data_IF_129863212455
#
_entry.id   IF_129863212455
#
_cell.length_a   1.000
_cell.length_b   1.000
_cell.length_c   1.000
_cell.angle_alpha   90.00
_cell.angle_beta   90.00
_cell.angle_gamma   90.00
#
_symmetry.space_group_name_H-M   'P 1'
#
loop_
_entity.id
_entity.type
_entity.pdbx_description
1 polymer ?
#
# COMPACT_ATOMS: atom_id res chain seq x y z
N UNK A 1 13.71 2.36 -7.32
CA UNK A 1 13.82 2.82 -8.83
C UNK A 1 12.53 2.01 -9.12
N UNK A 2 11.43 2.73 -9.45
CA UNK A 2 10.00 2.28 -10.06
C UNK A 2 9.50 2.42 -11.34
N UNK A 3 8.05 1.33 -11.85
CA UNK A 3 7.48 1.54 -12.83
C UNK A 3 6.37 1.83 -12.35
N UNK A 4 5.71 2.51 -13.01
CA UNK A 4 4.24 3.15 -12.11
C UNK A 4 3.32 2.14 -14.43
N UNK A 5 2.76 1.13 -13.59
CA UNK A 5 1.99 1.01 -15.37
C UNK A 5 0.34 1.14 -15.03
N UNK A 6 -0.20 1.50 -16.00
CA UNK A 6 -2.03 1.70 -15.95
C UNK A 6 -2.50 0.70 -16.55
N UNK A 7 -3.08 -0.11 -16.15
CA UNK A 7 -3.73 -1.54 -16.83
C UNK A 7 -4.82 -1.12 -17.76
N UNK A 8 -4.84 -1.16 -18.75
CA UNK A 8 -5.49 -0.77 -20.16
C UNK A 8 -5.09 -0.89 -21.22
N UNK A 9 -4.38 0.29 -21.59
CA UNK A 9 -3.19 0.60 -22.82
C UNK A 9 -1.82 0.49 -22.68
N UNK A 10 -1.07 0.21 -23.24
CA UNK A 10 0.46 0.22 -22.98
C UNK A 10 1.23 1.35 -22.79
N UNK A 11 0.48 1.99 -21.26
CA UNK A 11 0.69 3.34 -20.92
C UNK A 11 1.73 3.00 -19.54
N UNK A 12 2.77 3.53 -19.19
CA UNK A 12 3.34 3.51 -18.00
C UNK A 12 4.39 4.77 -17.91
N UNK A 13 4.28 5.30 -16.48
CA UNK A 13 5.24 6.21 -16.23
C UNK A 13 6.21 5.64 -15.26
N UNK A 14 7.70 5.66 -16.21
CA UNK A 14 8.94 5.04 -15.58
C UNK A 14 9.28 6.45 -14.67
N UNK A 15 10.19 5.73 -13.65
CA UNK A 15 10.95 6.81 -12.83
C UNK A 15 11.84 5.90 -12.47
N UNK A 16 12.88 6.72 -13.20
CA UNK A 16 14.17 6.23 -13.00
C UNK A 16 15.13 7.51 -12.19
N UNK A 17 15.85 6.52 -11.03
CA UNK A 17 16.69 7.77 -9.94
C UNK A 17 17.34 7.25 -9.66
N UNK A 18 18.89 7.39 -9.79
CA UNK A 18 20.55 6.76 -9.21
C UNK A 18 20.76 7.98 -8.08
N UNK A 19 20.80 7.53 -6.63
CA UNK A 19 21.33 8.69 -5.94
C UNK A 19 22.54 7.93 -5.37
N UNK A 20 23.50 8.93 -4.68
CA UNK A 20 24.47 8.16 -3.89
C UNK A 20 24.09 7.54 -3.02
N UNK A 21 25.18 6.50 -2.62
CA UNK A 21 25.07 5.12 -1.50
C UNK A 21 24.98 6.08 -0.26
N UNK A 22 25.82 6.75 -0.02
CA UNK A 22 25.77 7.44 1.56
C UNK A 22 24.65 8.48 2.04
N UNK A 23 23.48 8.63 0.95
CA UNK A 23 22.57 9.49 0.89
C UNK A 23 21.15 8.34 0.93
N UNK A 24 21.47 7.00 0.89
CA UNK A 24 20.33 6.07 0.25
C UNK A 24 19.35 6.11 1.19
N UNK A 25 19.14 6.91 2.57
CA UNK A 25 17.59 7.12 3.03
C UNK A 25 17.23 8.86 2.43
N UNK A 26 17.90 8.88 2.37
CA UNK A 26 17.80 10.46 1.51
C UNK A 26 16.46 10.39 0.11
N UNK A 27 17.39 9.28 -0.72
CA UNK A 27 17.03 8.61 -1.90
C UNK A 27 15.51 8.40 -1.90
N UNK A 28 15.70 6.96 -0.61
CA UNK A 28 14.61 6.75 -0.67
C UNK A 28 13.39 7.26 -0.07
N UNK A 29 13.36 8.15 0.72
CA UNK A 29 11.80 9.16 1.10
C UNK A 29 11.36 10.15 -0.14
N UNK A 30 12.60 10.70 -0.54
CA UNK A 30 12.48 11.57 -2.08
C UNK A 30 11.91 10.43 -3.33
N UNK A 31 11.98 9.19 -3.30
CA UNK A 31 11.62 8.57 -4.32
C UNK A 31 10.08 8.03 -3.27
N UNK A 32 9.66 8.10 -2.16
CA UNK A 32 8.96 7.83 -1.88
C UNK A 32 7.64 8.70 -1.95
N UNK A 33 8.07 9.92 -1.80
CA UNK A 33 7.73 11.39 -1.78
C UNK A 33 6.88 11.64 -3.70
N UNK A 34 7.72 11.19 -4.62
CA UNK A 34 7.62 11.24 -6.37
C UNK A 34 6.66 9.98 -6.32
N UNK A 35 6.51 9.04 -5.72
CA UNK A 35 5.56 8.13 -5.99
C UNK A 35 4.16 8.11 -5.60
N UNK A 36 4.23 8.89 -4.58
CA UNK A 36 2.83 9.36 -3.81
C UNK A 36 2.15 10.25 -4.33
N UNK A 37 2.80 11.20 -4.77
CA UNK A 37 2.53 12.59 -5.74
C UNK A 37 1.85 11.94 -7.06
N UNK A 38 2.53 11.05 -7.85
CA UNK A 38 2.30 10.43 -8.79
C UNK A 38 0.85 9.82 -8.67
N UNK A 39 0.40 8.84 -7.59
CA UNK A 39 -0.61 8.61 -6.86
C UNK A 39 -1.87 8.71 -6.77
N UNK A 40 -1.57 9.84 -5.89
CA UNK A 40 -2.42 11.24 -5.84
C UNK A 40 -3.12 11.64 -6.85
N UNK A 41 -1.93 11.90 -8.01
CA UNK A 41 -2.33 12.51 -8.74
C UNK A 41 -3.52 11.65 -9.69
N UNK A 42 -2.88 10.18 -10.06
CA UNK A 42 -3.66 9.52 -10.91
C UNK A 42 -5.09 9.05 -10.04
N UNK A 43 -5.03 9.24 -8.33
CA UNK A 43 -6.53 8.85 -8.18
C UNK A 43 -7.73 10.01 -8.34
N UNK A 44 -6.42 11.46 -8.71
CA UNK A 44 -7.77 12.44 -8.60
C UNK A 44 -8.23 12.76 -10.09
N UNK A 45 -6.98 12.17 -11.28
CA UNK A 45 -7.73 12.70 -12.84
C UNK A 45 -8.21 11.09 -13.27
N UNK A 46 -8.37 10.03 -12.88
CA UNK A 46 -9.31 8.73 -13.38
C UNK A 46 -9.25 7.50 -11.46
N UNK A 47 -10.11 7.88 -10.95
CA UNK A 47 -10.69 7.72 -9.86
C UNK A 47 -11.57 6.05 -10.14
N UNK A 48 -10.61 5.15 -10.41
CA UNK A 48 -11.27 3.57 -10.51
C UNK A 48 -10.05 3.33 -11.35
N UNK A 49 -9.02 3.54 -12.09
CA UNK A 49 -7.75 3.00 -12.82
C UNK A 49 -7.22 2.33 -12.03
N UNK A 50 -7.11 1.09 -12.48
CA UNK A 50 -5.73 -0.20 -11.88
C UNK A 50 -4.53 0.35 -12.13
N UNK A 51 -4.05 0.74 -11.18
CA UNK A 51 -2.32 1.06 -11.30
C UNK A 51 -1.93 -0.29 -10.89
N UNK A 52 -0.63 -0.99 -11.57
CA UNK A 52 0.26 -1.48 -10.98
C UNK A 52 1.29 -1.17 -11.10
N UNK A 53 1.97 -1.92 -9.99
CA UNK A 53 3.99 -1.25 -9.75
C UNK A 53 4.86 -2.51 -9.97
N UNK A 54 5.76 -2.30 -10.20
CA UNK A 54 7.05 -2.84 -10.60
C UNK A 54 8.41 -2.25 -10.42
N UNK A 55 9.07 -3.00 -9.88
CA UNK A 55 10.27 -2.75 -9.40
C UNK A 55 11.67 -2.84 -10.27
N UNK A 56 12.34 -1.90 -10.87
CA UNK A 56 13.23 -2.50 -11.59
C UNK A 56 14.68 -2.95 -11.19
N UNK A 57 15.67 -3.85 -11.56
CA UNK A 57 16.47 -3.86 -10.44
C UNK A 57 17.58 -3.36 -10.44
N UNK A 58 18.12 -2.74 -8.54
CA UNK A 58 18.71 -1.84 -8.80
C UNK A 58 20.25 -2.07 -9.41
N UNK A 59 20.60 -3.34 -9.72
CA UNK A 59 22.45 -3.78 -10.39
C UNK A 59 21.82 -3.21 -11.30
N UNK A 60 20.98 -3.67 -12.25
CA UNK A 60 21.06 -3.17 -13.89
C UNK A 60 20.91 -1.73 -13.82
N UNK A 61 20.42 -1.04 -12.96
CA UNK A 61 20.45 0.10 -13.38
C UNK A 61 21.51 1.27 -13.25
N UNK A 62 21.79 0.54 -12.15
CA UNK A 62 23.73 0.98 -11.63
C UNK A 62 24.43 0.66 -12.73
N UNK A 63 24.71 -0.58 -13.43
CA UNK A 63 25.27 -0.97 -15.09
C UNK A 63 24.76 0.01 -15.84
N UNK A 64 23.73 1.00 -15.89
CA UNK A 64 23.19 1.08 -17.12
C UNK A 64 22.74 0.68 -18.09
N UNK A 65 21.94 -0.53 -17.52
CA UNK A 65 21.92 -1.78 -19.26
C UNK A 65 20.33 -0.89 -19.54
N UNK A 66 20.14 -1.35 -20.81
CA UNK A 66 18.86 -0.99 -21.71
C UNK A 66 17.87 -1.94 -21.34
N UNK A 67 17.78 -3.09 -21.73
CA UNK A 67 16.63 -4.40 -20.82
C UNK A 67 16.84 -4.75 -19.57
N UNK A 68 16.20 -4.21 -18.89
CA UNK A 68 15.51 -4.20 -17.17
C UNK A 68 15.58 -5.45 -16.84
N UNK A 69 15.40 -6.03 -16.44
CA UNK A 69 14.52 -6.99 -15.43
C UNK A 69 14.17 -6.46 -14.48
N UNK A 70 12.65 -6.83 -13.88
CA UNK A 70 11.26 -6.44 -12.88
C UNK A 70 10.91 -7.35 -12.08
N UNK A 71 10.97 -6.56 -11.07
CA UNK A 71 9.90 -7.37 -9.93
C UNK A 71 8.32 -6.84 -9.78
N UNK A 72 7.30 -7.70 -9.99
CA UNK A 72 6.07 -6.65 -9.77
C UNK A 72 5.72 -6.47 -8.22
N UNK A 73 4.99 -5.75 -7.53
CA UNK A 73 4.31 -6.09 -6.93
C UNK A 73 3.71 -7.22 -6.40
N UNK A 74 3.03 -7.71 -6.64
CA UNK A 74 3.15 -9.34 -6.53
C UNK A 74 3.71 -10.61 -6.07
N UNK A 75 4.57 -10.37 -6.75
CA UNK A 75 5.95 -11.06 -6.86
C UNK A 75 6.46 -10.93 -5.45
N UNK A 76 6.93 -9.53 -5.34
CA UNK A 76 7.46 -8.68 -3.89
C UNK A 76 6.34 -9.41 -2.47
N UNK A 77 5.11 -9.04 -2.91
CA UNK A 77 4.32 -9.22 -1.75
C UNK A 77 3.52 -10.72 -1.43
N UNK A 78 3.86 -11.44 -1.89
CA UNK A 78 4.17 -13.15 -2.34
C UNK A 78 5.08 -13.44 -1.47
N UNK A 79 6.69 -12.95 -1.49
CA UNK A 79 7.51 -12.41 -1.02
C UNK A 79 7.24 -12.46 0.70
N UNK A 80 7.03 -11.33 1.00
CA UNK A 80 6.69 -10.63 2.11
C UNK A 80 5.35 -11.71 3.16
N UNK A 81 4.76 -12.17 2.39
CA UNK A 81 3.42 -12.77 3.06
C UNK A 81 3.71 -14.22 3.39
N UNK A 82 4.56 -14.59 2.66
CA UNK A 82 4.61 -16.18 2.23
C UNK A 82 5.77 -16.62 3.26
N UNK A 83 7.00 -15.80 4.19
CA UNK A 83 7.90 -16.06 4.95
C UNK A 83 7.08 -16.20 6.28
N UNK A 84 7.33 -17.44 6.94
CA UNK A 84 7.04 -18.00 7.99
C UNK A 84 7.18 -16.50 9.39
N UNK A 85 6.21 -17.09 10.53
CA UNK A 85 5.89 -15.90 11.22
C UNK A 85 7.03 -15.34 12.38
N UNK A 86 8.04 -16.16 12.41
CA UNK A 86 9.23 -15.95 13.22
C UNK A 86 10.09 -15.22 12.69
N UNK A 87 10.08 -14.40 11.01
CA UNK A 87 11.22 -14.06 10.40
C UNK A 87 10.98 -12.42 11.17
N UNK A 88 12.05 -11.43 11.73
CA UNK A 88 12.30 -10.16 11.82
C UNK A 88 12.01 -9.94 10.55
N UNK A 89 11.50 -8.31 9.99
CA UNK A 89 11.16 -7.78 9.19
C UNK A 89 13.12 -7.95 8.91
N UNK A 90 13.87 -7.52 9.21
CA UNK A 90 15.66 -7.14 8.70
C UNK A 90 15.79 -8.53 8.41
N UNK A 91 15.25 -9.90 8.79
CA UNK A 91 15.44 -11.48 7.83
C UNK A 91 15.01 -10.98 6.74
N UNK A 92 13.70 -10.18 6.56
CA UNK A 92 13.07 -10.33 5.15
C UNK A 92 13.19 -9.57 4.15
N UNK A 93 13.87 -8.39 4.60
CA UNK A 93 14.62 -7.41 3.54
C UNK A 93 15.70 -7.90 3.48
N UNK A 94 16.58 -8.94 3.88
CA UNK A 94 17.69 -9.65 3.53
C UNK A 94 17.85 -10.77 2.63
N UNK A 95 16.41 -11.38 2.43
CA UNK A 95 16.29 -12.25 1.32
C UNK A 95 16.10 -11.88 0.39
N UNK A 96 16.68 -12.76 -0.96
CA UNK A 96 16.68 -12.94 -1.92
C UNK A 96 15.31 -13.07 -2.72
N UNK A 97 15.51 -12.44 -3.85
CA UNK A 97 13.75 -12.92 -4.76
C UNK A 97 14.83 -12.59 -5.99
N UNK A 98 13.86 -13.65 -7.23
CA UNK A 98 14.24 -13.61 -8.50
C UNK A 98 13.32 -12.64 -8.98
N UNK A 99 13.60 -11.78 -10.18
CA UNK A 99 12.99 -11.41 -10.66
C UNK A 99 12.08 -12.07 -11.89
N UNK A 100 10.91 -11.24 -12.42
CA UNK A 100 9.70 -11.57 -13.29
C UNK A 100 9.95 -12.53 -14.13
N UNK A 101 11.40 -12.28 -14.59
CA UNK A 101 11.74 -13.06 -15.99
C UNK A 101 12.69 -13.86 -15.20
N UNK A 102 13.10 -14.25 -14.27
CA UNK A 102 14.32 -15.45 -13.76
C UNK A 102 15.46 -15.28 -13.93
N UNK A 103 16.23 -13.63 -14.73
CA UNK A 103 17.50 -13.65 -15.07
C UNK A 103 18.22 -12.85 -13.78
N UNK A 104 17.61 -12.48 -12.59
CA UNK A 104 18.29 -11.96 -11.89
C UNK A 104 18.16 -11.87 -10.14
N UNK A 105 18.54 -12.38 -9.03
CA UNK A 105 18.47 -12.27 -8.09
C UNK A 105 19.35 -11.14 -7.53
N UNK A 106 18.19 -10.50 -6.45
CA UNK A 106 18.22 -9.34 -5.40
C UNK A 106 17.77 -9.29 -3.84
N UNK A 107 18.09 -9.12 -2.97
CA UNK A 107 17.63 -8.97 -1.68
C UNK A 107 16.47 -7.91 -1.94
N UNK A 108 15.56 -8.12 -1.28
CA UNK A 108 14.38 -7.01 -0.93
C UNK A 108 14.32 -5.35 -0.36
N UNK A 109 15.30 -5.77 0.34
CA UNK A 109 15.56 -4.12 0.92
C UNK A 109 16.58 -3.87 -0.41
N UNK A 110 17.17 -4.23 -1.20
CA UNK A 110 17.72 -3.49 -2.37
C UNK A 110 16.53 -2.52 -2.94
N UNK A 111 15.84 -3.50 -3.48
CA UNK A 111 14.62 -3.74 -4.63
C UNK A 111 13.57 -2.37 -3.85
N UNK A 112 13.28 -2.70 -2.81
CA UNK A 112 12.47 -1.96 -2.26
C UNK A 112 12.50 -0.60 -1.20
N UNK A 113 14.09 -0.62 -0.82
CA UNK A 113 14.04 0.23 0.21
C UNK A 113 15.90 0.63 -0.05
N UNK A 114 16.08 0.91 -0.87
CA UNK A 114 17.52 1.13 -1.62
C UNK A 114 18.65 0.65 -1.07
N UNK A 115 18.79 -0.15 -0.87
CA UNK A 115 19.68 -1.31 0.08
C UNK A 115 19.31 -0.85 1.70
N UNK A 116 18.68 -0.38 1.94
CA UNK A 116 18.54 -0.27 3.72
C UNK A 116 17.83 -1.97 3.68
N UNK A 117 18.40 -2.68 4.77
CA UNK A 117 18.52 -3.77 5.49
C UNK A 117 17.63 -4.09 6.71
N UNK A 118 17.90 -2.46 7.37
CA UNK A 118 17.23 -2.59 8.95
C UNK A 118 16.15 -1.10 8.83
N UNK A 119 15.16 -1.50 8.97
CA UNK A 119 14.21 0.15 8.78
C UNK A 119 14.50 0.94 9.89
N UNK A 120 14.82 0.12 11.20
CA UNK A 120 15.81 1.40 11.99
C UNK A 120 16.55 2.05 11.11
N UNK A 121 17.60 1.72 10.54
CA UNK A 121 17.91 3.16 9.46
C UNK A 121 17.36 4.05 9.30
N UNK A 122 15.88 3.72 9.08
CA UNK A 122 14.87 4.93 8.03
C UNK A 122 13.92 5.15 9.21
N UNK A 123 14.02 5.05 10.64
CA UNK A 123 13.66 5.30 11.91
C UNK A 123 13.39 6.84 12.10
N UNK A 124 12.07 6.99 11.72
CA UNK A 124 11.19 8.53 11.70
C UNK A 124 10.15 8.55 13.57
N UNK A 125 10.70 9.83 14.17
CA UNK A 125 9.94 10.30 15.16
C UNK A 125 9.07 10.13 15.47
N UNK A 126 8.31 9.39 14.27
CA UNK A 126 6.20 9.49 14.35
C UNK A 126 5.84 8.11 13.88
N UNK A 127 6.98 7.19 13.95
CA UNK A 127 6.53 5.56 14.05
C UNK A 127 7.05 4.90 13.27
N UNK A 128 7.19 3.40 13.92
CA UNK A 128 7.91 2.59 13.03
C UNK A 128 7.96 1.73 11.30
N UNK A 129 8.22 2.05 11.09
CA UNK A 129 8.23 1.23 9.49
C UNK A 129 7.72 -0.55 9.41
N UNK A 130 6.63 -0.39 8.57
CA UNK A 130 5.53 -1.72 8.59
C UNK A 130 6.05 -1.85 7.68
N UNK A 131 6.24 -3.75 7.34
CA UNK A 131 6.31 -4.76 6.03
C UNK A 131 5.01 -5.22 6.17
N UNK A 132 4.57 -5.73 4.83
CA UNK A 132 3.36 -6.08 4.59
C UNK A 132 2.55 -7.44 5.52
N UNK A 133 3.59 -8.18 5.47
CA UNK A 133 3.35 -9.16 6.75
C UNK A 133 2.87 -8.73 7.80
N UNK A 134 3.21 -7.45 8.53
CA UNK A 134 2.70 -7.02 10.50
C UNK A 134 1.74 -6.13 9.58
N UNK A 135 1.56 -5.75 8.17
CA UNK A 135 0.52 -4.11 8.49
C UNK A 135 -0.54 -4.76 8.32
N UNK A 136 -1.52 -3.79 9.13
CA UNK A 136 -2.68 -4.18 9.35
C UNK A 136 -3.79 -3.89 8.03
N UNK A 137 -5.01 -4.50 7.68
CA UNK A 137 -5.43 -4.66 6.76
C UNK A 137 -6.56 -3.06 6.98
N UNK A 138 -6.41 -2.90 7.62
CA UNK A 138 -7.25 -1.08 7.35
C UNK A 138 -6.56 -0.38 6.35
N UNK A 139 -5.10 -0.85 6.12
CA UNK A 139 -4.02 0.02 5.76
C UNK A 139 -4.06 -0.26 4.02
N UNK A 140 -5.38 -0.93 3.56
CA UNK A 140 -5.87 -1.38 1.86
C UNK A 140 -6.58 -0.10 1.50
N UNK A 141 -6.00 -0.29 0.47
CA UNK A 141 -7.00 0.87 -0.17
C UNK A 141 -8.68 0.81 -0.95
N UNK A 142 -8.70 1.60 -0.78
CA UNK A 142 -10.69 1.45 -1.33
C UNK A 142 -10.86 0.67 -2.73
N UNK A 143 -10.00 1.26 -3.14
CA UNK A 143 -9.73 0.17 -4.47
C UNK A 143 -9.80 -1.34 -4.74
N UNK A 144 -8.71 -1.27 -3.47
CA UNK A 144 -8.71 -2.82 -3.45
C UNK A 144 -9.49 -3.20 -2.63
N UNK A 145 -10.28 -2.88 -1.66
CA UNK A 145 -11.47 -3.42 -0.76
C UNK A 145 -13.04 -3.14 -2.37
N UNK A 146 -12.82 -2.20 -2.72
CA UNK A 146 -13.90 -2.76 -3.82
C UNK A 146 -14.15 -3.73 -4.53
N UNK A 147 -12.73 -3.55 -5.25
CA UNK A 147 -12.85 -5.49 -5.84
C UNK A 147 -12.77 -6.33 -5.02
N UNK A 148 -12.01 -6.35 -3.86
CA UNK A 148 -12.56 -7.96 -2.82
C UNK A 148 -14.23 -7.47 -2.80
N UNK A 149 -14.85 -6.75 -2.71
CA UNK A 149 -16.33 -6.89 -2.22
C UNK A 149 -17.01 -7.58 -3.79
N UNK A 150 -16.65 -7.02 -4.85
CA UNK A 150 -17.05 -7.03 -6.53
C UNK A 150 -16.72 -8.82 -6.79
N UNK A 151 -16.02 -9.50 -6.11
CA UNK A 151 -15.86 -10.59 -6.26
C UNK A 151 -16.27 -11.72 -5.14
N UNK A 152 -16.59 -11.25 -4.76
CA UNK A 152 -16.90 -12.34 -2.51
C UNK A 152 -18.66 -12.19 -2.16
N UNK A 153 -19.29 -10.65 -2.95
CA UNK A 153 -20.40 -10.25 -2.79
C UNK A 153 -21.28 -11.57 -3.66
N UNK A 154 -21.31 -11.76 -4.95
CA UNK A 154 -22.20 -12.29 -5.62
C UNK A 154 -21.98 -13.94 -5.16
N UNK A 155 -23.18 -14.75 -4.96
CA UNK A 155 -23.11 -15.93 -4.75
C UNK A 155 -22.07 -16.42 -5.65
N UNK A 156 -21.48 -17.72 -4.99
CA UNK A 156 -20.42 -18.56 -5.71
C UNK A 156 -20.62 -20.02 -5.68
N UNK A 157 -20.43 -20.76 -6.75
CA UNK A 157 -21.64 -21.86 -7.05
C UNK A 157 -21.16 -23.26 -5.97
N UNK A 158 -20.34 -22.90 -5.12
CA UNK A 158 -19.73 -23.76 -4.06
C UNK A 158 -19.79 -23.14 -2.78
N UNK A 159 -20.82 -21.95 -2.67
CA UNK A 159 -20.72 -21.08 -1.34
C UNK A 159 -19.29 -20.49 -1.08
N UNK A 160 -18.52 -19.84 -2.18
CA UNK A 160 -17.04 -19.62 -1.50
C UNK A 160 -17.11 -18.02 -1.51
N UNK A 161 -18.32 -17.54 -0.59
CA UNK A 161 -18.45 -15.97 -1.29
C UNK A 161 -17.94 -15.36 0.62
N UNK A 162 -18.86 -14.27 0.57
CA UNK A 162 -18.33 -13.30 2.02
C UNK A 162 -18.81 -14.28 3.67
N UNK A 163 -19.62 -14.78 3.24
CA UNK A 163 -20.57 -15.42 3.88
C UNK A 163 -19.44 -16.49 4.98
N UNK A 164 -18.37 -17.61 3.94
CA UNK A 164 -17.94 -18.21 4.51
C UNK A 164 -16.06 -17.73 4.86
N UNK A 165 -16.20 -16.53 4.31
CA UNK A 165 -15.07 -15.84 4.59
C UNK A 165 -15.56 -15.42 5.99
N UNK A 166 -16.66 -14.52 6.44
CA UNK A 166 -16.62 -13.82 8.18
C UNK A 166 -16.66 -15.24 8.50
N UNK A 167 -16.94 -16.68 8.64
CA UNK A 167 -16.77 -17.74 9.33
C UNK A 167 -15.52 -18.39 9.14
N UNK A 168 -14.42 -18.36 8.43
CA UNK A 168 -12.88 -18.35 8.40
C UNK A 168 -12.31 -17.33 9.49
N UNK A 169 -12.98 -16.13 9.30
CA UNK A 169 -12.22 -15.21 10.30
C UNK A 169 -12.82 -15.07 11.73
N UNK A 170 -13.73 -16.14 11.98
CA UNK A 170 -13.95 -16.59 12.93
C UNK A 170 -15.47 -15.24 13.34
N UNK A 171 -16.22 -14.79 12.65
CA UNK A 171 -17.24 -14.28 12.61
C UNK A 171 -18.57 -14.80 12.70
N UNK A 172 -18.95 -15.72 12.69
CA UNK A 172 -20.09 -16.68 12.81
C UNK A 172 -21.16 -16.07 13.37
N UNK A 173 -20.84 -15.27 15.10
CA UNK A 173 -22.05 -14.75 15.88
C UNK A 173 -22.48 -13.41 15.45
N UNK A 174 -21.81 -13.07 14.36
CA UNK A 174 -21.63 -11.12 13.73
C UNK A 174 -22.10 -11.44 12.16
N UNK A 175 -22.37 -12.32 12.03
CA UNK A 175 -22.57 -12.55 10.13
C UNK A 175 -24.30 -12.14 10.30
N UNK A 176 -25.16 -12.76 11.14
CA UNK A 176 -26.46 -12.22 10.61
C UNK A 176 -26.58 -10.44 11.30
N UNK A 177 -25.97 -10.01 11.75
CA UNK A 177 -25.52 -8.66 11.92
C UNK A 177 -25.35 -7.76 10.47
N UNK A 178 -24.14 -8.55 10.02
CA UNK A 178 -23.42 -7.91 8.40
C UNK A 178 -24.64 -8.36 7.29
N UNK A 179 -25.00 -9.18 7.07
CA UNK A 179 -26.23 -9.62 6.24
C UNK A 179 -26.69 -8.15 6.28
N UNK A 180 -26.77 -7.71 4.68
CA UNK A 180 -27.55 -6.18 4.52
C UNK A 180 -28.78 -6.85 3.82
N UNK A 181 -29.07 -8.32 4.27
CA UNK A 181 -30.14 -8.19 3.28
C UNK A 181 -30.93 -8.23 1.73
N UNK A 182 -31.81 -7.36 1.89
CA UNK A 182 -32.08 -6.96 0.29
C UNK A 182 -31.93 -5.72 -0.10
N UNK A 183 -30.89 -4.63 0.45
CA UNK A 183 -30.49 -3.80 0.38
C UNK A 183 -28.78 -4.05 -0.63
N UNK A 184 -29.66 -3.93 -1.73
CA UNK A 184 -28.36 -3.85 -3.05
C UNK A 184 -27.08 -3.10 -2.85
N UNK A 185 -27.56 -1.78 -1.84
CA UNK A 185 -26.64 -0.68 -2.22
C UNK A 185 -25.29 -0.65 -0.56
N UNK A 186 -25.29 -2.12 -0.24
CA UNK A 186 -24.42 -2.48 0.79
C UNK A 186 -23.27 -3.77 0.54
N UNK A 187 -22.71 -3.25 0.77
CA UNK A 187 -21.89 -4.93 0.75
C UNK A 187 -21.74 -5.39 1.95
N UNK A 188 -21.65 -6.74 1.65
CA UNK A 188 -21.63 -7.60 2.84
C UNK A 188 -20.19 -7.85 3.18
N UNK A 189 -19.29 -8.03 1.85
CA UNK A 189 -17.91 -7.93 1.60
C UNK A 189 -17.57 -6.99 2.87
N UNK A 190 -17.61 -5.94 2.41
CA UNK A 190 -17.56 -4.31 2.77
C UNK A 190 -17.63 -4.47 4.57
N UNK A 191 -18.76 -4.60 4.90
CA UNK A 191 -18.65 -5.05 6.22
C UNK A 191 -18.29 -5.95 7.10
N UNK A 192 -17.85 -7.16 6.73
CA UNK A 192 -16.95 -8.21 6.89
C UNK A 192 -15.55 -7.44 6.95
N UNK A 193 -15.38 -6.96 6.20
CA UNK A 193 -13.69 -6.36 6.10
C UNK A 193 -13.82 -5.34 6.99
N UNK A 194 -14.83 -4.38 7.82
CA UNK A 194 -14.80 -3.26 8.20
C UNK A 194 -14.69 -3.62 9.72
N UNK A 195 -16.04 -4.84 10.09
CA UNK A 195 -15.69 -6.00 11.19
C UNK A 195 -14.58 -6.27 11.76
N UNK A 196 -13.66 -7.46 10.52
CA UNK A 196 -12.30 -7.74 10.43
C UNK A 196 -11.06 -6.50 11.27
N UNK A 197 -10.92 -5.16 10.38
CA UNK A 197 -10.09 -4.75 10.90
C UNK A 197 -10.08 -3.79 12.04
N UNK A 198 -11.52 -4.05 12.83
CA UNK A 198 -11.89 -3.30 14.36
C UNK A 198 -11.10 -4.90 15.30
N UNK A 199 -10.64 -5.82 14.75
CA UNK A 199 -9.25 -6.49 15.34
C UNK A 199 -8.17 -5.98 14.87
N UNK A 200 -7.21 -5.97 15.99
CA UNK A 200 -5.86 -5.39 16.05
C UNK A 200 -5.04 -5.95 15.58
N UNK A 201 -5.10 -7.59 15.24
CA UNK A 201 -4.56 -8.78 14.46
C UNK A 201 -4.96 -8.67 13.27
N UNK A 202 -6.08 -8.22 12.53
CA UNK A 202 -6.06 -8.29 11.24
C UNK A 202 -5.56 -8.24 10.06
N UNK A 203 -3.83 -8.32 9.83
CA UNK A 203 -3.14 -7.98 9.00
C UNK A 203 -3.57 -8.64 7.96
N UNK A 204 -2.31 -7.94 6.79
CA UNK A 204 -2.86 -8.19 5.59
C UNK A 204 -2.73 -9.99 5.02
N UNK A 205 -1.58 -10.45 5.70
CA UNK A 205 -1.26 -11.77 5.73
C UNK A 205 -2.37 -12.55 6.38
N UNK A 206 -2.79 -12.08 7.19
CA UNK A 206 -4.06 -13.03 7.86
C UNK A 206 -5.53 -13.27 6.78
N UNK A 207 -5.71 -11.89 5.86
CA UNK A 207 -6.70 -12.05 4.89
C UNK A 207 -6.10 -12.86 4.20
N UNK A 208 -4.93 -12.55 3.50
CA UNK A 208 -4.29 -13.25 2.32
C UNK A 208 -4.32 -15.18 2.50
N UNK A 209 -4.11 -15.44 3.82
CA UNK A 209 -4.09 -16.97 4.16
C UNK A 209 -5.91 -17.79 4.47
N UNK A 210 -6.58 -16.48 4.75
CA UNK A 210 -7.95 -17.05 5.28
C UNK A 210 -8.82 -16.91 3.60
N UNK A 211 -8.56 -16.32 2.64
CA UNK A 211 -8.92 -16.20 1.16
C UNK A 211 -8.36 -17.19 0.69
N UNK A 212 -6.88 -17.81 0.56
CA UNK A 212 -6.61 -18.79 0.42
C UNK A 212 -6.86 -20.55 1.12
N UNK A 213 -6.89 -19.94 2.15
CA UNK A 213 -7.86 -21.37 2.69
C UNK A 213 -9.28 -21.77 2.03
N UNK A 214 -10.03 -20.53 1.83
CA UNK A 214 -11.22 -20.29 1.12
C UNK A 214 -11.13 -20.85 -0.32
N UNK A 215 -9.86 -21.02 -0.66
CA UNK A 215 -9.82 -20.90 -2.23
C UNK A 215 -10.13 -20.40 -3.04
N UNK A 216 -9.92 -18.69 -3.23
CA UNK A 216 -10.67 -17.29 -3.76
C UNK A 216 -9.15 -16.87 -4.52
N UNK A 217 -8.28 -17.57 -4.95
CA UNK A 217 -7.21 -17.02 -5.25
C UNK A 217 -7.09 -16.05 -6.21
N UNK A 218 -8.24 -15.59 -7.03
CA UNK A 218 -8.61 -14.81 -7.68
C UNK A 218 -8.77 -13.31 -6.73
N UNK A 219 -9.35 -12.89 -5.29
CA UNK A 219 -9.11 -12.65 -4.36
C UNK A 219 -7.83 -12.13 -3.70
N UNK A 220 -6.99 -13.36 -3.63
CA UNK A 220 -5.77 -12.82 -3.25
C UNK A 220 -4.99 -12.74 -3.98
N UNK A 221 -5.39 -12.31 -5.36
CA UNK A 221 -4.60 -12.09 -6.72
C UNK A 221 -4.31 -10.27 -6.47
N UNK A 222 -5.78 -9.81 -5.97
CA UNK A 222 -5.98 -8.51 -5.75
C UNK A 222 -5.03 -7.49 -4.77
N UNK A 223 -5.35 -8.68 -3.96
CA UNK A 223 -4.34 -8.00 -2.37
C UNK A 223 -3.06 -7.94 -2.77
N UNK A 224 -2.27 -8.81 -3.75
CA UNK A 224 -0.73 -8.63 -3.73
C UNK A 224 -0.55 -8.19 -4.90
N UNK A 225 -1.46 -8.16 -5.90
CA UNK A 225 -1.12 -6.77 -7.06
C UNK A 225 -1.63 -5.34 -6.53
N UNK A 226 -2.44 -5.04 -5.28
CA UNK A 226 -2.90 -4.04 -5.06
C UNK A 226 -2.09 -3.36 -3.80
N UNK A 227 -2.19 -4.14 -2.86
CA UNK A 227 -1.55 -4.05 -1.65
C UNK A 227 -0.43 -3.24 -1.25
N UNK A 228 -0.46 -2.93 -0.84
CA UNK A 228 1.00 -1.90 -0.02
C UNK A 228 1.76 -3.06 0.75
N UNK A 229 3.41 -2.90 0.08
CA UNK A 229 4.80 -3.35 0.44
C UNK A 229 4.87 -3.19 1.64
N UNK A 230 5.22 -2.02 1.74
CA UNK A 230 5.52 -1.03 2.91
C UNK A 230 4.81 0.22 3.36
N UNK A 231 5.05 0.29 4.86
CA UNK A 231 4.60 1.60 5.16
C UNK A 231 5.58 2.59 5.48
N UNK A 232 5.67 3.84 5.51
CA UNK A 232 6.46 4.81 6.27
C UNK A 232 5.51 5.68 6.92
N UNK A 233 5.97 5.97 7.94
CA UNK A 233 5.74 7.68 8.56
C UNK A 233 6.73 9.13 8.01
N UNK A 234 5.89 10.00 7.48
CA UNK A 234 6.83 10.80 6.83
C UNK A 234 7.66 11.79 7.48
N UNK A 235 9.38 12.29 7.35
CA UNK A 235 9.58 12.64 8.14
C UNK A 235 8.88 14.24 8.79
N UNK A 236 8.97 14.02 10.30
CA UNK A 236 8.55 15.42 10.36
C UNK A 236 9.79 15.86 10.40
N UNK A 237 9.61 17.35 10.07
CA UNK A 237 10.66 18.01 9.71
C UNK A 237 11.84 18.17 10.85
N UNK A 238 12.88 18.15 10.55
CA UNK A 238 14.62 17.72 11.15
C UNK A 238 14.16 18.83 12.25
N UNK A 239 14.67 18.15 13.29
CA UNK A 239 14.81 19.37 14.19
C UNK A 239 16.01 20.07 14.12
N UNK A 240 15.20 21.79 14.03
CA UNK A 240 16.15 22.61 12.91
C UNK A 240 17.31 23.10 14.61
N UNK A 241 18.74 22.25 14.39
CA UNK A 241 19.61 22.30 14.91
C UNK A 241 20.26 24.05 14.36
N UNK A 242 19.78 24.46 15.79
CA UNK A 242 20.55 25.88 15.81
C UNK A 242 20.32 27.25 15.22
N UNK A 243 18.88 27.69 14.54
CA UNK A 243 18.90 28.70 14.19
C UNK A 243 18.45 29.94 15.89
N UNK A 244 19.07 30.97 16.36
CA UNK A 244 19.13 31.62 17.09
C UNK A 244 18.25 32.53 15.97
N UNK A 245 16.38 31.99 16.03
CA UNK A 245 15.52 33.40 15.69
C UNK A 245 15.85 34.43 16.76
N UNK A 246 16.25 35.44 16.51
CA UNK A 246 15.39 36.73 17.38
C UNK A 246 14.53 37.26 16.31
N UNK A 247 13.22 37.45 17.51
CA UNK A 247 12.12 37.40 17.76
C UNK A 247 11.46 38.59 16.33
N UNK A 248 10.38 38.58 16.01
CA UNK A 248 9.53 39.31 15.44
C UNK A 248 9.04 39.60 13.90
N UNK A 249 8.36 38.50 12.98
CA UNK A 249 6.90 38.53 12.73
C UNK A 249 6.19 37.28 12.85
N UNK A 250 5.00 37.09 13.52
CA UNK A 250 4.30 36.15 13.71
C UNK A 250 3.06 35.86 12.22
N UNK A 251 3.65 33.93 12.46
CA UNK A 251 3.38 33.21 11.54
C UNK A 251 1.60 33.49 11.00
N UNK A 252 1.25 33.06 9.82
CA UNK A 252 0.06 32.90 9.28
C UNK A 252 -0.19 31.53 9.17
N UNK A 253 -0.86 30.91 10.00
CA UNK A 253 -1.15 29.37 10.99
C UNK A 253 -2.28 29.21 9.20
N UNK A 254 -2.30 28.20 8.16
CA UNK A 254 -2.73 27.65 7.14
C UNK A 254 -3.44 26.50 7.51
N UNK A 255 -3.92 26.31 8.41
CA UNK A 255 -4.98 25.11 8.73
C UNK A 255 -5.99 24.96 7.53
N UNK A 256 -6.54 24.95 6.50
CA UNK A 256 -7.57 24.59 5.65
C UNK A 256 -8.70 24.21 6.05
N UNK A 257 -9.18 24.25 6.82
CA UNK A 257 -10.70 24.05 7.81
C UNK A 257 -11.63 24.32 6.81
N UNK A 258 -12.22 23.91 5.59
CA UNK A 258 -13.16 23.84 4.75
C UNK A 258 -14.98 24.83 5.65
N UNK A 259 -14.98 26.29 5.81
CA UNK A 259 -16.41 26.24 6.66
C UNK A 259 -16.70 27.36 5.18
N UNK A 260 -18.15 26.93 4.34
CA UNK A 260 -18.65 27.40 3.60
C UNK A 260 -19.44 27.89 4.07
N UNK A 261 -18.64 29.79 3.67
CA UNK A 261 -19.83 30.63 3.94
C UNK A 261 -20.92 31.14 2.60
N UNK A 262 -21.89 31.05 2.59
CA UNK A 262 -22.90 31.32 1.51
C UNK A 262 -23.16 32.85 1.61
N UNK A 263 -22.83 33.46 0.14
CA UNK A 263 -23.07 34.91 0.38
C UNK A 263 -24.45 35.45 0.48
N UNK A 264 -25.27 36.66 1.05
CA UNK A 264 -26.05 37.23 0.92
C UNK A 264 -26.07 37.59 -0.14
N UNK A 265 -27.53 37.78 -1.34
CA UNK A 265 -27.53 38.62 -1.46
C UNK A 265 -28.54 39.85 -1.16
N UNK A 266 -28.01 41.16 -1.46
CA UNK A 266 -28.56 42.47 -1.30
C UNK A 266 -29.85 42.76 -2.71
N UNK A 267 -31.09 42.25 -2.06
CA UNK A 267 -31.88 43.14 -2.98
C UNK A 267 -33.21 44.22 -2.35
N UNK A 268 -32.68 45.56 -3.02
CA UNK A 268 -33.48 46.61 -2.41
C UNK A 268 -34.99 46.59 -2.84
N UNK A 269 -35.70 47.20 -1.76
CA UNK A 269 -36.78 48.15 -2.22
C UNK A 269 -37.38 49.01 -0.77
#
# INVERSE_FOLDING_TARGET
>A
MFVISLNTTEQWIEIRFSGPYDKRRECFFFMQEMVQIIEQTISRCASGLNVAKSYMSPVQIKDQRENLSYYSSSSLMKSLLMSSNNKSTTSLLKRKIQSDDGEIEERIGDILCFGICDLNEINVSSGEPTLANELHSSNLSLLTKQKLCSLLDPPESIGRDWCMFGILLGMTDKLPKLDPGTNAQSSPTARVIEECVRNVNCTIKMLVEKLSELNRFDCVDVILQTGPLLRMFPLTSLPEEGIIYNDESSHTSLGVSTLSHTSSSNLSR
#
